data_IF_624663095641
#
_entry.id   IF_624663095641
#
_cell.length_a   1.000
_cell.length_b   1.000
_cell.length_c   1.000
_cell.angle_alpha   90.00
_cell.angle_beta   90.00
_cell.angle_gamma   90.00
#
_symmetry.space_group_name_H-M   'P 1'
#
loop_
_entity.id
_entity.type
_entity.pdbx_description
1 polymer ?
#
# COMPACT_ATOMS: atom_id res chain seq x y z
N UNK A 1 36.79 8.99 -3.38
CA UNK A 1 35.23 9.22 -2.19
C UNK A 1 34.35 8.12 -2.56
N UNK A 2 34.64 6.94 -1.96
CA UNK A 2 33.33 6.02 -2.72
C UNK A 2 33.05 5.68 -0.98
N UNK A 3 31.84 5.67 -0.39
CA UNK A 3 30.94 5.35 0.98
C UNK A 3 30.02 3.95 0.68
N UNK A 4 31.07 2.93 0.81
CA UNK A 4 30.60 1.53 0.66
C UNK A 4 29.00 1.62 1.67
N UNK A 5 27.87 1.14 1.40
CA UNK A 5 26.64 0.83 2.13
C UNK A 5 27.67 -0.40 3.22
N UNK A 6 27.40 -0.25 4.59
CA UNK A 6 27.13 -1.38 5.38
C UNK A 6 26.24 -2.06 5.25
N UNK A 7 25.75 -3.62 5.15
CA UNK A 7 24.95 -4.47 5.11
C UNK A 7 24.08 -4.21 6.53
N UNK A 8 22.89 -4.42 6.64
CA UNK A 8 21.75 -4.16 7.47
C UNK A 8 21.92 -6.05 7.72
N UNK A 9 22.40 -6.27 8.91
CA UNK A 9 22.61 -7.39 9.89
C UNK A 9 21.64 -7.53 10.49
N UNK A 10 19.94 -7.90 10.60
CA UNK A 10 18.98 -7.81 11.57
C UNK A 10 19.53 -9.27 12.67
N UNK A 11 19.69 -8.84 14.06
CA UNK A 11 20.01 -9.95 14.68
C UNK A 11 18.46 -10.45 15.41
N UNK A 12 18.29 -11.59 15.12
CA UNK A 12 17.54 -13.14 15.29
C UNK A 12 16.81 -12.76 16.61
N UNK A 13 17.27 -12.01 17.78
CA UNK A 13 16.37 -11.98 18.93
C UNK A 13 15.88 -10.29 19.18
N UNK A 14 14.62 -10.28 18.48
CA UNK A 14 13.46 -9.65 19.40
C UNK A 14 12.61 -10.22 19.38
N UNK A 15 12.65 -9.77 21.25
CA UNK A 15 12.05 -10.34 22.62
C UNK A 15 10.43 -10.02 21.60
N UNK A 16 9.32 -10.84 21.31
CA UNK A 16 7.96 -10.30 21.50
C UNK A 16 7.50 -10.02 22.55
N UNK A 17 6.94 -9.07 22.92
CA UNK A 17 5.76 -9.00 23.79
C UNK A 17 5.00 -9.36 23.69
N UNK A 18 4.13 -9.68 24.87
CA UNK A 18 3.06 -10.69 25.19
C UNK A 18 2.07 -10.39 24.28
N UNK A 19 1.10 -11.22 24.05
CA UNK A 19 -0.16 -10.70 22.77
C UNK A 19 -1.03 -9.89 23.42
N UNK A 20 -1.69 -9.00 23.24
CA UNK A 20 -2.82 -8.00 23.26
C UNK A 20 -3.89 -9.09 23.31
N UNK A 21 -4.76 -8.85 24.53
CA UNK A 21 -5.73 -10.14 24.72
C UNK A 21 -7.12 -9.54 24.33
N UNK A 22 -7.56 -10.16 24.02
CA UNK A 22 -8.96 -9.88 23.36
C UNK A 22 -9.81 -8.50 22.42
N UNK A 23 -9.29 -9.15 21.04
CA UNK A 23 -10.40 -8.69 20.06
C UNK A 23 -10.34 -9.96 18.53
N UNK A 24 -10.85 -11.20 19.22
CA UNK A 24 -11.38 -12.04 18.36
C UNK A 24 -12.52 -11.36 17.51
N UNK A 25 -12.20 -10.37 16.58
CA UNK A 25 -13.64 -9.91 15.51
C UNK A 25 -13.82 -10.81 15.17
N UNK A 26 -15.21 -11.40 15.45
CA UNK A 26 -15.92 -12.47 14.60
C UNK A 26 -16.02 -11.75 13.26
N UNK A 27 -15.41 -11.88 12.67
CA UNK A 27 -15.21 -11.41 11.24
C UNK A 27 -17.00 -11.71 10.52
N UNK A 28 -18.00 -11.17 11.01
CA UNK A 28 -19.22 -11.56 10.48
C UNK A 28 -18.90 -12.40 9.16
N UNK A 29 -19.86 -13.36 8.52
CA UNK A 29 -20.27 -13.55 7.28
C UNK A 29 -20.57 -12.65 6.84
N UNK A 30 -20.90 -11.54 5.80
CA UNK A 30 -21.18 -10.47 5.48
C UNK A 30 -20.40 -10.57 3.69
N UNK A 31 -21.16 -10.94 2.78
CA UNK A 31 -22.24 -11.39 2.74
C UNK A 31 -22.06 -11.99 1.44
N UNK A 32 -22.70 -13.37 0.91
CA UNK A 32 -22.53 -14.07 -0.32
C UNK A 32 -23.06 -13.42 -1.05
N UNK A 33 -21.99 -12.89 -1.82
CA UNK A 33 -22.01 -12.75 -3.81
C UNK A 33 -22.24 -13.87 -3.96
N UNK A 34 -22.98 -14.46 -4.78
CA UNK A 34 -22.87 -15.78 -5.62
C UNK A 34 -22.37 -14.94 -6.53
N UNK A 35 -21.05 -15.23 -6.54
CA UNK A 35 -19.85 -14.67 -8.10
C UNK A 35 -20.83 -15.03 -9.17
N UNK A 36 -21.51 -14.17 -9.64
CA UNK A 36 -22.71 -14.21 -10.42
C UNK A 36 -22.44 -15.12 -11.53
N UNK A 37 -22.56 -16.47 -11.64
CA UNK A 37 -22.64 -17.28 -12.70
C UNK A 37 -21.34 -17.57 -13.89
N UNK A 38 -20.78 -18.22 -14.74
CA UNK A 38 -20.32 -18.25 -15.54
C UNK A 38 -19.84 -17.73 -16.65
N UNK A 39 -20.90 -16.63 -16.29
CA UNK A 39 -20.93 -15.90 -17.97
C UNK A 39 -19.91 -14.67 -17.88
N UNK A 40 -19.32 -14.25 -16.82
CA UNK A 40 -18.18 -12.97 -17.10
C UNK A 40 -16.92 -13.44 -16.68
N UNK A 41 -16.92 -15.07 -16.92
CA UNK A 41 -15.13 -15.36 -16.99
C UNK A 41 -14.74 -14.95 -18.53
N UNK A 42 -15.02 -14.75 -20.07
CA UNK A 42 -14.65 -14.25 -20.85
C UNK A 42 -13.97 -12.60 -20.22
N UNK A 43 -14.88 -11.98 -19.99
CA UNK A 43 -14.66 -10.73 -19.38
C UNK A 43 -13.78 -10.37 -18.59
N UNK A 44 -13.53 -11.10 -17.37
CA UNK A 44 -12.40 -11.60 -16.14
C UNK A 44 -10.94 -12.52 -16.94
N UNK A 45 -11.19 -13.10 -17.92
CA UNK A 45 -9.98 -13.74 -19.11
C UNK A 45 -9.62 -12.25 -20.13
N UNK A 46 -10.11 -11.26 -20.34
CA UNK A 46 -9.80 -10.49 -21.17
C UNK A 46 -9.31 -9.48 -20.66
N UNK A 47 -9.40 -9.29 -19.19
CA UNK A 47 -8.84 -8.27 -17.90
C UNK A 47 -7.40 -9.39 -17.64
N UNK A 48 -7.84 -10.23 -17.63
CA UNK A 48 -6.04 -10.99 -17.26
C UNK A 48 -5.26 -10.92 -18.25
N UNK A 49 -5.88 -10.59 -19.22
CA UNK A 49 -4.67 -10.71 -20.73
C UNK A 49 -4.33 -9.61 -20.62
N UNK A 50 -4.86 -8.51 -20.55
CA UNK A 50 -4.75 -6.58 -20.42
C UNK A 50 -3.57 -6.38 -19.56
N UNK A 51 -4.32 -7.29 -18.10
CA UNK A 51 -2.89 -6.96 -16.60
C UNK A 51 -1.40 -7.97 -17.04
N UNK A 52 -1.91 -9.09 -17.87
CA UNK A 52 -0.49 -9.42 -18.23
C UNK A 52 0.39 -9.21 -19.24
N UNK A 53 0.17 -8.20 -19.92
CA UNK A 53 0.28 -7.43 -21.38
C UNK A 53 1.00 -6.30 -20.82
N UNK A 54 0.35 -5.62 -19.64
CA UNK A 54 0.75 -4.30 -19.24
C UNK A 54 1.89 -5.21 -18.07
N UNK A 55 1.57 -5.94 -17.36
CA UNK A 55 3.19 -6.85 -16.35
C UNK A 55 4.02 -6.36 -17.26
N UNK A 56 4.19 -7.78 -18.69
CA UNK A 56 4.90 -8.02 -19.06
C UNK A 56 5.83 -6.09 -20.06
N UNK A 57 5.31 -5.97 -19.95
CA UNK A 57 5.50 -3.86 -20.49
C UNK A 57 6.39 -3.82 -19.94
N UNK A 58 5.92 -3.54 -18.38
CA UNK A 58 6.78 -2.75 -17.26
C UNK A 58 8.24 -3.93 -16.87
N UNK A 59 7.84 -5.31 -17.14
CA UNK A 59 9.15 -6.51 -16.51
C UNK A 59 9.72 -6.37 -17.88
N UNK A 60 9.46 -6.15 -19.24
CA UNK A 60 10.39 -5.45 -20.08
C UNK A 60 11.16 -4.50 -20.43
N UNK A 61 10.91 -3.65 -19.39
CA UNK A 61 11.14 -2.20 -19.12
C UNK A 61 10.94 -1.46 -20.39
N UNK A 62 9.52 -1.57 -21.47
CA UNK A 62 9.10 -0.46 -22.23
C UNK A 62 8.51 0.61 -21.46
N UNK A 63 7.78 0.20 -20.45
CA UNK A 63 7.25 1.05 -19.60
C UNK A 63 8.15 1.66 -18.35
N UNK A 64 8.35 2.89 -18.26
CA UNK A 64 9.12 3.12 -16.99
C UNK A 64 8.89 2.61 -15.82
N UNK A 65 10.05 2.08 -14.85
CA UNK A 65 9.57 2.32 -13.34
C UNK A 65 10.74 2.95 -12.48
N UNK A 66 10.69 4.09 -11.99
CA UNK A 66 11.60 4.31 -11.29
C UNK A 66 11.64 4.32 -9.59
N UNK A 67 12.72 4.95 -8.97
CA UNK A 67 12.65 4.68 -7.77
C UNK A 67 12.34 6.19 -7.27
N UNK A 68 11.73 6.22 -5.58
CA UNK A 68 11.52 7.46 -5.49
C UNK A 68 12.45 8.28 -4.73
N UNK A 69 12.01 9.69 -4.50
CA UNK A 69 12.79 10.41 -4.00
C UNK A 69 13.45 10.28 -2.58
N UNK A 70 12.64 9.38 -1.87
CA UNK A 70 12.76 9.11 -0.66
C UNK A 70 12.72 7.25 -0.55
N UNK A 71 12.90 7.01 0.25
CA UNK A 71 12.98 4.99 1.06
C UNK A 71 11.99 4.72 0.85
N UNK A 72 11.02 4.02 0.57
CA UNK A 72 9.40 3.82 0.24
C UNK A 72 9.69 2.17 0.85
N UNK A 73 8.41 2.08 1.79
CA UNK A 73 7.54 0.62 2.03
C UNK A 73 5.86 1.16 1.30
N UNK A 74 5.90 0.04 0.60
CA UNK A 74 5.05 0.20 0.10
C UNK A 74 4.45 -1.17 0.88
N UNK A 75 2.77 -0.88 1.42
CA UNK A 75 1.96 -2.10 1.74
C UNK A 75 0.73 -1.62 0.82
N UNK A 76 0.46 -3.74 0.19
CA UNK A 76 -0.90 -3.30 -0.83
C UNK A 76 -1.45 -4.81 -0.62
N UNK A 77 -2.52 -4.91 -0.85
CA UNK A 77 -2.72 -6.23 -1.06
C UNK A 77 -3.41 -6.58 -2.57
N UNK A 78 -3.60 -7.67 -3.00
CA UNK A 78 -4.11 -7.94 -4.32
C UNK A 78 -5.43 -8.07 -4.49
N UNK A 79 -6.41 -8.36 -3.48
CA UNK A 79 -7.31 -8.14 -3.62
C UNK A 79 -8.69 -7.13 -2.86
N UNK A 80 -10.21 -7.27 -3.42
CA UNK A 80 -11.22 -6.33 -3.28
C UNK A 80 -11.49 -6.55 -2.16
N UNK A 81 -11.22 -5.75 -0.90
CA UNK A 81 -11.75 -5.96 0.36
C UNK A 81 -10.99 -5.25 1.30
N UNK A 82 -11.77 -5.42 2.48
CA UNK A 82 -10.89 -4.76 3.50
C UNK A 82 -9.75 -6.11 4.42
N UNK A 83 -8.61 -5.81 3.49
CA UNK A 83 -7.27 -6.74 4.27
C UNK A 83 -6.97 -6.01 5.15
N UNK A 84 -7.23 -5.20 6.14
CA UNK A 84 -6.69 -4.46 7.45
C UNK A 84 -5.36 -3.69 6.92
N UNK A 85 -5.30 -3.07 5.86
CA UNK A 85 -4.20 -2.75 5.25
C UNK A 85 -3.89 -1.47 6.33
N UNK A 86 -4.98 -0.49 6.35
CA UNK A 86 -5.01 0.80 7.14
C UNK A 86 -4.50 0.60 8.34
N UNK A 87 -4.87 -0.28 9.59
CA UNK A 87 -4.25 -0.95 10.83
C UNK A 87 -3.03 -1.06 10.07
N UNK A 88 -2.50 -2.01 9.37
CA UNK A 88 -1.10 -2.28 8.94
C UNK A 88 -0.05 -0.98 8.51
N UNK A 89 -0.79 -0.34 8.03
CA UNK A 89 -0.51 1.26 7.92
C UNK A 89 0.37 1.80 8.86
N UNK A 90 -0.62 2.21 9.96
CA UNK A 90 -0.34 2.60 10.50
C UNK A 90 0.22 2.17 11.95
N UNK A 91 0.50 0.91 12.33
CA UNK A 91 1.18 -0.36 13.44
C UNK A 91 2.92 0.26 12.38
N UNK A 92 3.05 -0.33 11.32
CA UNK A 92 4.42 -0.10 10.79
C UNK A 92 4.91 1.79 10.92
N UNK A 93 4.15 2.32 10.36
CA UNK A 93 4.28 3.74 10.65
C UNK A 93 4.70 4.40 12.26
N UNK A 94 3.97 3.84 12.78
CA UNK A 94 4.23 3.88 14.36
C UNK A 94 5.66 3.21 15.06
N UNK A 95 5.93 2.24 14.73
CA UNK A 95 7.04 1.23 14.80
C UNK A 95 8.36 2.06 14.40
N UNK A 96 8.26 2.03 12.29
CA UNK A 96 9.41 3.09 12.06
C UNK A 96 9.25 4.57 12.97
N UNK A 97 8.30 5.15 13.29
CA UNK A 97 8.74 6.07 13.91
C UNK A 97 9.80 5.94 15.26
N UNK A 98 9.16 5.27 16.20
CA UNK A 98 9.26 4.69 17.48
C UNK A 98 11.20 4.51 16.87
N UNK A 99 11.62 4.07 15.70
CA UNK A 99 12.91 3.63 15.81
C UNK A 99 13.63 4.61 15.39
N UNK A 100 13.04 5.44 14.39
CA UNK A 100 13.85 6.27 13.60
C UNK A 100 13.68 8.03 14.34
N UNK A 101 13.07 7.73 14.90
CA UNK A 101 12.30 9.62 15.67
C UNK A 101 11.23 9.68 15.24
N UNK A 102 10.75 10.76 15.96
CA UNK A 102 9.19 11.91 15.34
C UNK A 102 9.93 12.12 14.40
N UNK A 103 8.83 12.61 13.58
CA UNK A 103 8.75 13.23 12.53
C UNK A 103 9.31 12.73 11.18
N UNK A 104 10.10 11.77 11.26
CA UNK A 104 11.32 11.29 10.14
C UNK A 104 10.37 10.16 9.75
N UNK A 105 9.07 9.57 9.86
CA UNK A 105 8.44 8.97 9.11
C UNK A 105 7.63 9.51 8.15
N UNK A 106 6.94 9.25 7.02
CA UNK A 106 5.96 9.93 5.99
C UNK A 106 4.57 8.60 5.87
N UNK A 107 3.50 9.19 5.72
CA UNK A 107 2.72 8.00 4.90
C UNK A 107 2.16 8.76 3.21
N UNK A 108 2.33 8.03 2.42
CA UNK A 108 1.59 8.65 0.78
C UNK A 108 0.55 8.17 0.74
N UNK A 109 -1.01 8.31 0.74
CA UNK A 109 -1.88 7.87 0.11
C UNK A 109 -2.58 8.32 -1.06
N UNK A 110 -3.50 7.92 -1.90
CA UNK A 110 -4.31 8.15 -3.02
C UNK A 110 -4.94 9.15 -2.61
N UNK A 111 -5.92 9.44 -1.51
CA UNK A 111 -6.89 9.94 -1.35
C UNK A 111 -8.38 9.61 -2.07
N UNK A 112 -8.72 8.52 -2.23
CA UNK A 112 -9.75 7.93 -2.76
C UNK A 112 -11.19 8.75 -2.38
N UNK A 113 -11.13 9.02 -3.20
CA UNK A 113 -12.77 10.16 -3.11
C UNK A 113 -12.66 11.16 -2.44
N UNK A 114 -11.62 11.85 -2.37
CA UNK A 114 -11.41 13.31 -1.91
C UNK A 114 -12.15 14.37 -3.43
N UNK A 115 -11.99 15.43 -3.04
CA UNK A 115 -12.50 16.99 -3.63
C UNK A 115 -11.34 17.25 -4.53
N UNK A 116 -10.10 17.07 -3.44
CA UNK A 116 -8.85 18.36 -4.00
C UNK A 116 -8.23 17.12 -5.32
N UNK A 117 -7.15 17.77 -5.94
CA UNK A 117 -6.16 16.75 -6.86
C UNK A 117 -4.51 17.51 -6.66
N UNK A 118 -3.76 16.52 -7.00
CA UNK A 118 -2.72 16.65 -6.77
C UNK A 118 -1.34 16.75 -5.42
N UNK A 119 -0.80 17.35 -5.04
CA UNK A 119 -0.08 16.59 -3.64
C UNK A 119 -1.06 17.94 -2.39
N UNK A 120 -0.99 17.05 -1.65
CA UNK A 120 -1.69 17.87 -0.46
C UNK A 120 -1.22 17.11 0.99
N UNK A 121 -1.03 18.14 1.93
CA UNK A 121 -0.64 17.77 3.29
C UNK A 121 -1.94 17.46 4.07
N UNK A 122 -2.19 16.25 4.64
CA UNK A 122 -3.82 15.85 5.24
C UNK A 122 -3.72 17.61 6.13
N UNK A 123 -2.75 17.78 7.05
CA UNK A 123 -2.84 18.79 8.38
C UNK A 123 -3.02 20.12 7.24
N UNK A 124 -3.21 20.46 6.05
CA UNK A 124 -3.37 21.43 5.47
C UNK A 124 -4.76 21.53 4.59
N UNK A 125 -5.32 20.47 4.52
CA UNK A 125 -6.93 20.41 4.63
C UNK A 125 -7.86 20.76 5.35
N UNK A 126 -8.85 21.62 5.19
CA UNK A 126 -10.25 21.99 5.94
C UNK A 126 -10.84 20.62 6.66
N UNK A 127 -10.85 19.93 5.96
CA UNK A 127 -12.10 18.51 5.71
C UNK A 127 -11.64 17.66 5.26
N UNK A 128 -11.95 16.11 5.69
CA UNK A 128 -11.92 14.93 5.66
C UNK A 128 -12.17 14.85 4.11
N UNK A 129 -13.13 15.81 3.50
CA UNK A 129 -13.31 15.32 1.86
C UNK A 129 -12.18 16.12 0.84
N UNK A 130 -11.80 16.98 1.29
CA UNK A 130 -10.08 17.13 0.52
C UNK A 130 -8.90 16.18 0.74
N UNK A 131 -8.63 15.47 1.53
CA UNK A 131 -7.91 14.18 1.74
C UNK A 131 -8.29 12.84 1.76
N UNK A 132 -10.06 12.76 1.86
CA UNK A 132 -10.11 11.53 1.78
C UNK A 132 -10.33 11.23 3.62
N UNK A 133 -11.43 10.15 3.75
CA UNK A 133 -11.69 9.92 4.88
C UNK A 133 -10.57 8.99 5.36
N UNK A 134 -9.99 7.76 4.57
CA UNK A 134 -8.75 6.89 5.32
C UNK A 134 -7.51 8.28 5.80
N UNK A 135 -7.32 9.07 4.62
CA UNK A 135 -5.76 9.78 5.21
C UNK A 135 -6.03 10.62 5.97
N UNK A 136 -7.35 11.14 6.34
CA UNK A 136 -7.14 11.96 7.24
C UNK A 136 -7.55 11.56 8.58
N UNK A 137 -8.31 9.94 8.68
CA UNK A 137 -8.39 9.06 10.13
C UNK A 137 -6.80 8.57 10.28
N UNK A 138 -5.84 8.52 9.36
CA UNK A 138 -4.50 8.01 9.52
C UNK A 138 -3.86 9.60 10.26
N UNK A 139 -3.49 10.47 10.18
CA UNK A 139 -3.47 11.71 10.55
C UNK A 139 -3.96 11.98 11.56
N UNK A 140 -5.12 11.52 12.08
CA UNK A 140 -6.01 11.97 13.38
C UNK A 140 -5.05 10.61 14.41
N UNK A 141 -4.65 9.90 13.68
CA UNK A 141 -4.27 8.93 14.61
C UNK A 141 -2.47 8.81 14.91
N UNK A 142 -2.00 9.01 14.16
CA UNK A 142 -0.88 9.63 14.44
C UNK A 142 -0.29 11.01 14.19
N UNK A 143 -0.72 12.02 14.83
CA UNK A 143 0.10 12.96 14.59
C UNK A 143 1.05 13.57 14.74
N UNK A 144 2.22 13.22 14.72
CA UNK A 144 3.81 13.44 14.48
C UNK A 144 4.03 12.65 13.04
N UNK A 145 3.18 11.88 12.69
CA UNK A 145 3.98 11.62 11.47
C UNK A 145 3.00 12.16 10.36
N UNK A 146 4.29 12.55 8.71
CA UNK A 146 3.56 13.57 8.17
C UNK A 146 2.73 12.64 7.44
N UNK A 147 1.16 12.94 7.22
CA UNK A 147 0.53 11.75 6.01
C UNK A 147 0.07 12.95 4.79
N UNK A 148 0.18 12.40 3.98
CA UNK A 148 -0.13 13.51 2.28
C UNK A 148 -0.67 12.49 1.30
N UNK A 149 -1.09 13.10 0.83
CA UNK A 149 -2.15 12.57 -0.33
C UNK A 149 -1.53 13.06 -1.96
N UNK A 150 -1.44 12.47 -2.40
CA UNK A 150 -0.97 12.63 -3.84
C UNK A 150 -1.68 11.45 -4.97
N UNK A 151 -2.22 11.57 -6.37
CA UNK A 151 -2.34 10.60 -7.15
C UNK A 151 -1.33 9.90 -7.74
N UNK A 152 -0.36 10.87 -7.72
CA UNK A 152 1.06 10.56 -8.35
C UNK A 152 2.09 10.23 -7.42
N UNK A 153 2.86 9.24 -7.31
CA UNK A 153 3.08 8.53 -6.19
C UNK A 153 4.42 9.23 -6.33
N UNK A 154 5.15 9.21 -7.26
CA UNK A 154 6.62 10.20 -7.79
C UNK A 154 6.71 11.05 -7.31
N UNK A 155 5.76 12.31 -8.13
CA UNK A 155 5.47 13.47 -7.60
C UNK A 155 5.39 13.70 -6.04
N UNK A 156 4.62 12.94 -5.38
CA UNK A 156 4.04 13.28 -4.14
C UNK A 156 5.56 12.91 -3.08
N UNK A 157 6.17 12.14 -3.64
CA UNK A 157 7.74 11.28 -2.93
C UNK A 157 8.70 12.81 -2.99
N UNK A 158 8.75 12.97 -4.67
CA UNK A 158 9.44 14.63 -4.40
C UNK A 158 9.14 15.65 -3.86
N UNK A 159 7.97 16.21 -3.39
CA UNK A 159 7.21 17.03 -2.75
C UNK A 159 7.56 16.89 -0.89
N UNK A 160 7.29 15.71 -1.16
CA UNK A 160 7.59 15.23 0.77
C UNK A 160 8.35 15.47 1.06
N UNK A 161 9.76 14.59 0.07
CA UNK A 161 10.94 14.91 -0.13
C UNK A 161 11.86 16.81 0.44
N UNK A 162 10.95 17.78 -0.79
CA UNK A 162 11.69 18.76 -0.53
C UNK A 162 11.37 19.58 0.45
N UNK A 163 9.43 19.45 1.11
CA UNK A 163 9.26 20.26 2.33
C UNK A 163 9.49 19.80 3.43
N UNK A 164 9.68 18.27 3.70
CA UNK A 164 10.19 18.01 4.86
C UNK A 164 11.42 17.18 4.86
N UNK A 165 12.44 17.81 4.44
CA UNK A 165 14.43 17.28 4.16
C UNK A 165 14.44 16.07 5.70
N UNK A 166 13.55 16.07 7.14
CA UNK A 166 13.82 15.13 7.73
C UNK A 166 13.34 13.68 7.87
N UNK A 167 13.02 13.55 6.31
CA UNK A 167 12.12 12.21 6.43
C UNK A 167 12.80 11.41 5.93
N UNK A 168 12.82 10.12 6.35
CA UNK A 168 14.20 9.37 6.09
C UNK A 168 12.89 8.04 5.83
N UNK A 169 11.56 7.76 5.99
CA UNK A 169 11.03 6.79 5.05
C UNK A 169 9.57 7.05 4.86
N UNK A 170 8.98 6.84 3.88
CA UNK A 170 7.35 7.40 3.61
C UNK A 170 6.84 5.59 3.44
N UNK A 171 6.03 5.51 3.90
CA UNK A 171 5.01 4.08 4.07
C UNK A 171 4.14 4.59 2.68
N UNK A 172 3.70 4.18 1.79
CA UNK A 172 2.84 3.79 0.70
C UNK A 172 1.60 3.16 1.20
N UNK A 173 0.29 3.21 1.11
CA UNK A 173 -1.09 2.89 1.12
C UNK A 173 -1.41 2.28 -0.36
N UNK A 174 -1.53 1.33 -0.74
CA UNK A 174 -2.19 0.61 -2.11
C UNK A 174 -1.25 1.15 -3.13
N UNK A 175 0.30 0.53 -2.68
CA UNK A 175 1.38 1.26 -3.49
C UNK A 175 1.51 -0.11 -5.16
N UNK A 176 0.98 -1.02 -4.85
CA UNK A 176 1.09 -2.52 -5.25
C UNK A 176 0.66 -2.19 -6.78
N UNK A 177 -0.04 -1.49 -7.08
CA UNK A 177 -1.11 -1.42 -8.69
C UNK A 177 -0.17 -0.41 -9.27
N UNK A 178 0.60 0.37 -8.69
CA UNK A 178 1.18 1.72 -9.14
C UNK A 178 2.38 1.70 -9.66
N UNK A 179 3.00 0.27 -10.72
CA UNK A 179 3.82 -0.04 -10.79
C UNK A 179 5.19 1.08 -11.71
N UNK A 180 4.47 1.99 -11.91
CA UNK A 180 5.90 3.37 -12.00
C UNK A 180 6.72 4.04 -11.25
N UNK A 181 6.29 3.68 -9.74
CA UNK A 181 7.53 3.81 -8.32
C UNK A 181 7.42 2.00 -8.38
N UNK A 182 9.09 1.83 -8.22
CA UNK A 182 9.59 0.72 -8.10
C UNK A 182 9.84 0.93 -6.69
N UNK A 183 9.13 0.07 -5.49
CA UNK A 183 9.43 0.08 -3.81
C UNK A 183 10.77 -0.15 -3.50
N UNK A 184 11.26 0.49 -2.25
CA UNK A 184 12.42 -0.02 -1.77
C UNK A 184 12.06 -1.88 -0.78
N UNK A 185 10.83 -2.15 -0.41
CA UNK A 185 10.21 -2.79 0.34
C UNK A 185 8.85 -3.05 -0.12
N UNK A 186 8.13 -3.97 -0.38
CA UNK A 186 6.85 -4.29 -0.54
C UNK A 186 6.29 -5.23 0.08
N UNK A 187 5.68 -5.04 0.88
CA UNK A 187 4.66 -5.56 1.62
C UNK A 187 3.35 -6.34 1.31
N UNK A 188 3.00 -7.87 0.73
CA UNK A 188 1.98 -8.22 -0.02
C UNK A 188 0.79 -8.34 1.39
N UNK A 189 0.25 -8.09 1.71
CA UNK A 189 -1.13 -8.55 2.43
C UNK A 189 -1.92 -9.47 1.95
N UNK A 190 -2.42 -10.38 2.40
CA UNK A 190 -2.77 -11.46 1.25
C UNK A 190 -4.43 -11.89 2.61
N UNK A 191 -5.73 -12.09 2.24
CA UNK A 191 -6.94 -12.45 2.73
C UNK A 191 -6.81 -13.59 2.39
N UNK A 192 -8.08 -14.66 3.12
CA UNK A 192 -8.31 -15.74 3.27
C UNK A 192 -9.46 -15.72 2.54
N UNK A 193 -8.82 -15.90 0.99
CA UNK A 193 -10.12 -15.46 0.08
C UNK A 193 -10.78 -17.39 -0.05
N UNK A 194 -11.96 -17.64 -0.56
CA UNK A 194 -12.44 -19.07 -0.56
C UNK A 194 -11.48 -19.62 -1.75
N UNK A 195 -11.32 -21.38 -1.51
CA UNK A 195 -10.69 -22.02 -2.15
C UNK A 195 -11.34 -21.64 -3.99
N UNK A 196 -12.37 -21.29 -4.09
CA UNK A 196 -13.22 -21.45 -4.88
C UNK A 196 -13.21 -20.12 -5.78
N UNK A 197 -12.76 -19.39 -5.34
CA UNK A 197 -12.46 -17.99 -5.74
C UNK A 197 -10.93 -17.13 -5.79
N UNK A 198 -10.14 -18.38 -5.43
CA UNK A 198 -8.28 -17.98 -5.48
C UNK A 198 -8.52 -17.89 -6.53
N UNK A 199 -7.67 -17.10 -6.88
CA UNK A 199 -6.68 -16.33 -8.21
C UNK A 199 -7.95 -16.17 -9.62
N UNK A 200 -9.27 -15.50 -9.40
CA UNK A 200 -10.42 -15.18 -9.93
C UNK A 200 -9.78 -13.47 -10.14
N UNK A 201 -9.76 -12.98 -10.81
CA UNK A 201 -10.18 -11.26 -11.17
C UNK A 201 -11.62 -11.08 -11.07
N UNK A 202 -11.66 -9.76 -10.54
CA UNK A 202 -12.62 -9.00 -10.99
C UNK A 202 -13.15 -8.92 -12.40
N UNK A 203 -14.66 -9.07 -12.65
CA UNK A 203 -15.59 -8.93 -11.88
C UNK A 203 -16.36 -11.03 -11.50
N UNK A 204 -14.92 -11.40 -11.48
CA UNK A 204 -15.40 -12.80 -11.64
C UNK A 204 -14.76 -13.70 -10.01
N UNK A 205 -14.06 -13.08 -9.41
CA UNK A 205 -13.40 -13.19 -8.56
C UNK A 205 -12.79 -11.72 -7.10
N UNK A 206 -12.95 -11.74 -6.19
CA UNK A 206 -12.10 -10.77 -5.38
C UNK A 206 -10.50 -10.01 -5.74
N UNK A 207 -9.68 -10.84 -6.91
CA UNK A 207 -8.17 -10.07 -6.95
C UNK A 207 -8.67 -8.93 -8.27
N UNK A 208 -7.93 -8.09 -7.52
CA UNK A 208 -7.84 -6.89 -8.31
C UNK A 208 -6.56 -7.06 -9.18
N UNK A 209 -5.29 -7.93 -9.30
CA UNK A 209 -4.22 -8.07 -9.90
C UNK A 209 -4.20 -9.53 -9.69
N UNK A 210 -3.41 -9.83 -10.62
CA UNK A 210 -2.38 -11.35 -11.12
C UNK A 210 -2.28 -12.13 -9.83
N UNK A 211 -2.38 -13.03 -9.16
CA UNK A 211 -1.39 -13.49 -8.09
C UNK A 211 0.00 -13.97 -7.81
N UNK A 212 0.49 -13.78 -9.30
CA UNK A 212 1.45 -13.81 -9.58
C UNK A 212 2.21 -12.01 -9.31
N UNK A 213 1.46 -11.56 -8.65
CA UNK A 213 2.47 -10.24 -8.02
C UNK A 213 2.80 -10.67 -6.83
N UNK A 214 1.95 -11.31 -6.08
CA UNK A 214 2.40 -11.56 -4.63
C UNK A 214 3.93 -12.40 -4.51
N UNK A 215 4.32 -12.97 -5.87
CA UNK A 215 5.99 -13.58 -5.69
C UNK A 215 6.95 -12.48 -5.73
N UNK A 216 6.28 -10.97 -5.91
CA UNK A 216 7.26 -9.43 -6.20
C UNK A 216 7.15 -8.97 -4.62
N UNK A 217 6.12 -9.55 -3.78
CA UNK A 217 6.43 -9.03 -2.23
C UNK A 217 7.78 -9.40 -1.62
N UNK A 218 8.57 -8.53 -1.20
CA UNK A 218 9.82 -9.34 -0.26
C UNK A 218 9.03 -9.78 1.02
N UNK A 219 7.43 -9.64 1.70
CA UNK A 219 7.11 -9.69 2.96
C UNK A 219 5.86 -10.36 2.43
#
# INVERSE_FOLDING_TARGET
MSRTFKAFSMDPKVHVPPQFPGAVSDASPSTDPRWLGPWWMPVAAVWAAVLALRHALYDSGVLPSRRGALPTLVIGNVELGGTGKTPHVLDVAHRLEGLLGEGTVGILSRGYGRTTKGFLWVKDGETWRDSGDEPWMMQSRLPSVAVAVCEDRLHGLERMATARPALRVVVLDDGMQHRTLRPDVLVGLVGRPDAHTWRLLVPAGPFRDLPSRLKRCDH
#
